data_IF_439262328669
#
_entry.id   IF_439262328669
#
_cell.length_a   1.000
_cell.length_b   1.000
_cell.length_c   1.000
_cell.angle_alpha   90.00
_cell.angle_beta   90.00
_cell.angle_gamma   90.00
#
_symmetry.space_group_name_H-M   'P 1'
#
loop_
_entity.id
_entity.type
_entity.pdbx_description
1 polymer ?
#
# COMPACT_ATOMS: atom_id res chain seq x y z
N UNK A 1 8.34 -12.18 8.19
CA UNK A 1 6.65 -12.20 7.67
C UNK A 1 6.19 -11.34 6.43
N UNK A 2 6.34 -11.88 5.70
CA UNK A 2 6.48 -11.58 4.18
C UNK A 2 5.26 -10.88 4.04
N UNK A 3 4.72 -9.72 4.10
CA UNK A 3 3.27 -8.92 3.55
C UNK A 3 2.98 -9.22 2.61
N UNK A 4 3.46 -10.36 1.55
CA UNK A 4 3.33 -10.84 0.24
C UNK A 4 2.65 -12.25 0.37
N UNK A 5 3.10 -12.49 1.69
CA UNK A 5 2.76 -14.07 1.88
C UNK A 5 0.79 -14.29 2.42
N UNK A 6 0.37 -13.28 2.64
CA UNK A 6 -0.50 -12.53 3.32
C UNK A 6 -2.59 -12.94 2.20
N UNK A 7 -3.02 -13.86 2.62
CA UNK A 7 -4.05 -13.69 1.81
C UNK A 7 -4.79 -12.81 0.90
N UNK A 8 -4.81 -11.57 1.82
CA UNK A 8 -5.79 -10.35 1.52
C UNK A 8 -4.39 -9.17 0.51
N UNK A 9 -3.68 -9.88 0.60
CA UNK A 9 -2.05 -8.71 -0.24
C UNK A 9 -3.16 -8.48 -1.53
N UNK A 10 -3.25 -9.23 -2.49
CA UNK A 10 -3.76 -8.92 -3.90
C UNK A 10 -4.83 -7.74 -3.66
N UNK A 11 -5.81 -7.40 -2.54
CA UNK A 11 -6.69 -7.22 -2.29
C UNK A 11 -6.04 -5.51 -1.91
N UNK A 12 -5.25 -5.73 -1.40
CA UNK A 12 -4.82 -4.26 -1.06
C UNK A 12 -3.70 -3.84 -1.69
N UNK A 13 -2.29 -4.72 -2.16
CA UNK A 13 -1.72 -3.98 -2.81
C UNK A 13 -1.17 -4.67 -4.38
N UNK A 14 -0.50 -3.62 -5.21
CA UNK A 14 0.03 -4.45 -6.51
C UNK A 14 1.38 -3.89 -6.31
N UNK A 15 1.63 -4.84 -7.04
CA UNK A 15 2.44 -5.36 -7.75
C UNK A 15 2.80 -4.98 -9.28
N UNK A 16 4.17 -3.37 -9.78
CA UNK A 16 4.21 -3.07 -10.59
C UNK A 16 5.71 -3.85 -10.69
N UNK A 17 5.73 -4.20 -12.20
CA UNK A 17 7.00 -4.35 -13.27
C UNK A 17 8.26 -3.59 -12.79
N UNK A 18 9.06 -3.36 -12.72
CA UNK A 18 10.15 -2.66 -12.08
C UNK A 18 10.53 -1.68 -12.95
N UNK A 19 10.44 -1.61 -14.54
CA UNK A 19 10.23 -0.57 -15.33
C UNK A 19 9.15 0.50 -15.62
N UNK A 20 8.46 0.09 -15.08
CA UNK A 20 6.96 0.86 -14.81
C UNK A 20 7.17 1.80 -14.60
N UNK A 21 6.53 2.88 -15.27
CA UNK A 21 6.62 4.64 -15.47
C UNK A 21 5.11 4.79 -14.73
N UNK A 22 5.22 5.92 -14.10
CA UNK A 22 3.69 6.19 -13.35
C UNK A 22 2.97 6.68 -14.41
N UNK A 23 2.96 6.73 -15.87
CA UNK A 23 1.96 6.84 -16.91
C UNK A 23 1.83 5.47 -17.40
N UNK A 24 2.32 4.25 -17.46
CA UNK A 24 2.21 2.52 -17.76
C UNK A 24 1.49 2.09 -16.37
N UNK A 25 1.36 2.88 -15.23
CA UNK A 25 0.62 2.43 -14.32
C UNK A 25 -1.19 2.27 -14.67
N UNK A 26 -1.45 3.36 -15.04
CA UNK A 26 -2.93 3.39 -15.74
C UNK A 26 -2.89 1.96 -16.70
N UNK A 27 -2.56 1.82 -17.42
CA UNK A 27 -2.52 0.49 -18.23
C UNK A 27 -2.65 -1.05 -17.68
N UNK A 28 -1.92 -1.01 -16.03
CA UNK A 28 -2.26 -2.06 -15.33
C UNK A 28 -3.45 -2.07 -14.50
N UNK A 29 -3.80 -0.80 -13.87
CA UNK A 29 -4.96 -0.13 -13.09
C UNK A 29 -6.38 -0.69 -14.04
N UNK A 30 -6.41 -1.73 -14.74
CA UNK A 30 -7.84 -2.15 -15.27
C UNK A 30 -8.95 -1.33 -15.29
N UNK A 31 -8.27 -0.19 -16.71
CA UNK A 31 -9.15 0.57 -17.40
C UNK A 31 -10.80 0.83 -17.68
N UNK A 32 -11.55 0.32 -16.06
CA UNK A 32 -12.79 1.13 -15.90
C UNK A 32 -13.08 0.86 -14.07
N UNK A 33 -12.32 0.63 -13.69
CA UNK A 33 -12.49 0.79 -12.31
C UNK A 33 -11.24 1.33 -10.92
N UNK A 34 -11.76 2.15 -10.43
CA UNK A 34 -10.74 3.11 -9.51
C UNK A 34 -9.61 1.98 -8.69
N UNK A 35 -8.63 1.91 -9.22
CA UNK A 35 -7.86 1.12 -8.93
C UNK A 35 -7.31 1.29 -7.57
N UNK A 36 -7.36 0.90 -6.61
CA UNK A 36 -7.72 1.91 -4.97
C UNK A 36 -6.54 0.62 -4.22
N UNK A 37 -5.78 0.12 -4.61
CA UNK A 37 -4.74 -0.58 -4.57
C UNK A 37 -3.47 -0.15 -4.09
N UNK A 38 -2.83 -0.48 -3.27
CA UNK A 38 -1.39 0.71 -2.90
C UNK A 38 -0.14 -0.27 -3.80
N UNK A 39 0.29 0.78 -4.70
CA UNK A 39 1.93 0.00 -5.34
C UNK A 39 2.53 -0.47 -3.68
N UNK A 40 3.04 -1.81 -4.12
CA UNK A 40 4.09 -2.72 -3.16
C UNK A 40 5.52 -2.47 -3.14
N UNK A 41 6.05 -1.58 -4.04
CA UNK A 41 6.99 -0.83 -3.79
C UNK A 41 6.97 0.60 -2.62
N UNK A 42 6.03 0.87 -2.51
CA UNK A 42 5.98 2.17 -1.83
C UNK A 42 6.49 1.47 -0.10
N UNK A 43 5.96 0.15 0.20
CA UNK A 43 6.79 -0.57 1.53
C UNK A 43 7.81 -0.55 1.41
N UNK A 44 8.62 -0.28 0.56
CA UNK A 44 10.01 -0.77 0.44
C UNK A 44 10.94 0.79 0.73
N UNK A 45 10.08 1.44 0.83
CA UNK A 45 10.44 3.14 1.23
C UNK A 45 10.87 3.49 2.57
N UNK A 46 11.52 4.09 2.68
CA UNK A 46 11.78 4.20 4.20
C UNK A 46 10.77 4.96 5.03
N UNK A 47 10.40 6.06 4.17
CA UNK A 47 9.04 6.76 4.83
C UNK A 47 7.43 5.70 5.04
N UNK A 48 7.65 4.61 4.66
CA UNK A 48 6.95 3.74 5.24
C UNK A 48 6.50 3.79 6.25
N UNK A 49 7.63 3.49 6.39
CA UNK A 49 7.78 2.88 8.50
C UNK A 49 7.12 4.26 9.05
N UNK A 50 7.83 5.31 8.73
CA UNK A 50 7.00 6.30 9.78
C UNK A 50 5.76 6.73 9.39
N UNK A 51 5.28 6.55 8.11
CA UNK A 51 3.95 6.55 8.18
C UNK A 51 3.35 5.65 8.88
N UNK A 52 3.36 4.20 8.65
CA UNK A 52 2.71 3.43 9.83
C UNK A 52 2.88 3.58 11.30
N UNK A 53 4.04 3.72 11.82
CA UNK A 53 4.17 4.65 13.24
C UNK A 53 3.27 5.65 13.66
N UNK A 54 2.94 6.29 12.60
CA UNK A 54 2.52 7.62 13.02
C UNK A 54 0.49 7.19 13.41
N UNK A 55 0.70 5.92 11.73
CA UNK A 55 -0.78 5.55 12.07
C UNK A 55 -1.15 4.66 13.22
N UNK A 56 -0.48 4.13 13.66
CA UNK A 56 -0.52 3.03 15.27
C UNK A 56 -0.47 4.25 15.92
N UNK A 57 0.29 5.61 16.32
CA UNK A 57 0.04 6.52 17.60
C UNK A 57 -0.90 6.71 17.71
N UNK A 58 -1.50 7.22 16.27
CA UNK A 58 -2.86 7.80 16.38
C UNK A 58 -3.66 6.76 16.74
N UNK A 59 -3.99 5.22 16.05
CA UNK A 59 -5.28 4.65 16.59
C UNK A 59 -4.79 4.13 18.09
N UNK A 60 -3.97 3.73 18.94
CA UNK A 60 -3.56 4.08 20.04
C UNK A 60 -4.08 4.93 20.74
N UNK A 61 -4.11 6.56 20.36
CA UNK A 61 -4.72 7.38 20.85
C UNK A 61 -6.26 7.65 20.75
N UNK A 62 -6.78 7.48 19.81
CA UNK A 62 -7.82 7.18 20.25
C UNK A 62 -8.21 5.93 20.95
N UNK A 63 -7.64 4.41 21.04
CA UNK A 63 -8.32 3.54 21.84
C UNK A 63 -8.28 3.99 23.04
N UNK A 64 -7.77 5.22 23.70
CA UNK A 64 -7.14 5.37 24.51
C UNK A 64 -8.33 6.77 24.87
N UNK A 65 -8.81 7.55 24.33
CA UNK A 65 -10.01 8.33 24.32
C UNK A 65 -11.42 8.36 24.22
N UNK A 66 -11.59 6.98 24.05
CA UNK A 66 -12.80 5.83 24.30
C UNK A 66 -12.67 5.06 25.73
#
# INVERSE_FOLDING_TARGET
DRIRDHPDFDHWFIEYPEDTTWMEADLFDGGETTENRIPYEILKMLEAEDVYKNHLNQLHANQKRL
#
